data_IF_437074863420
#
_entry.id   IF_437074863420
#
_cell.length_a   1.000
_cell.length_b   1.000
_cell.length_c   1.000
_cell.angle_alpha   90.00
_cell.angle_beta   90.00
_cell.angle_gamma   90.00
#
_symmetry.space_group_name_H-M   'P 1'
#
loop_
_entity.id
_entity.type
_entity.pdbx_description
1 polymer ?
#
# COMPACT_ATOMS: atom_id res chain seq x y z
N UNK A 1 26.82 -24.21 -16.37
CA UNK A 1 25.78 -23.31 -16.80
C UNK A 1 26.00 -21.37 -16.69
N UNK A 2 26.23 -20.96 -17.64
CA UNK A 2 26.84 -20.03 -17.28
C UNK A 2 26.21 -18.80 -16.22
N UNK A 3 27.00 -18.05 -15.30
CA UNK A 3 26.76 -17.30 -14.30
C UNK A 3 25.08 -16.38 -14.65
N UNK A 4 24.78 -15.95 -15.32
CA UNK A 4 24.14 -14.92 -16.01
C UNK A 4 22.17 -15.88 -16.02
N UNK A 5 22.85 -17.48 -16.58
CA UNK A 5 21.68 -18.26 -16.15
C UNK A 5 21.05 -18.80 -15.05
N UNK A 6 22.34 -19.15 -13.83
CA UNK A 6 22.24 -19.44 -12.69
C UNK A 6 21.32 -18.04 -11.92
N UNK A 7 21.83 -16.87 -12.41
CA UNK A 7 21.22 -15.42 -11.82
C UNK A 7 19.77 -15.60 -12.11
N UNK A 8 19.54 -16.03 -13.02
CA UNK A 8 18.16 -15.19 -13.60
C UNK A 8 17.56 -16.56 -12.96
N UNK A 9 17.97 -17.88 -12.89
CA UNK A 9 17.11 -18.96 -12.79
C UNK A 9 16.79 -18.52 -10.50
N UNK A 10 17.79 -18.08 -10.05
CA UNK A 10 17.71 -17.96 -8.88
C UNK A 10 16.40 -16.79 -8.59
N UNK A 11 16.15 -15.18 -9.57
CA UNK A 11 15.79 -14.29 -9.31
C UNK A 11 14.22 -14.43 -9.77
N UNK A 12 14.26 -15.52 -11.08
CA UNK A 12 13.02 -15.27 -11.92
C UNK A 12 12.33 -17.00 -11.10
N UNK A 13 12.89 -16.97 -9.65
CA UNK A 13 12.25 -18.41 -9.06
C UNK A 13 11.14 -17.55 -7.93
N UNK A 14 11.87 -16.45 -7.68
CA UNK A 14 10.90 -15.76 -7.10
C UNK A 14 9.55 -14.91 -7.77
N UNK A 15 8.61 -14.41 -6.92
CA UNK A 15 7.20 -13.30 -7.43
C UNK A 15 7.78 -12.10 -7.76
N UNK A 16 7.31 -11.19 -8.30
CA UNK A 16 7.86 -9.90 -8.55
C UNK A 16 7.52 -9.14 -7.35
N UNK A 17 6.45 -9.53 -6.77
CA UNK A 17 6.05 -8.45 -5.44
C UNK A 17 6.72 -9.02 -3.95
N UNK A 18 7.61 -10.26 -4.28
CA UNK A 18 8.55 -10.66 -3.40
C UNK A 18 10.03 -10.19 -3.15
N UNK A 19 10.48 -9.66 -4.87
CA UNK A 19 11.72 -9.62 -4.85
C UNK A 19 11.15 -7.95 -4.56
N UNK A 20 10.29 -6.79 -4.69
CA UNK A 20 10.32 -5.63 -4.58
C UNK A 20 9.67 -5.26 -2.84
N UNK A 21 9.40 -6.56 -2.25
CA UNK A 21 9.73 -6.75 -0.48
C UNK A 21 11.12 -6.46 -0.69
N UNK A 22 11.86 -7.01 -0.88
CA UNK A 22 13.30 -7.71 -0.87
C UNK A 22 14.24 -5.82 -1.25
N UNK A 23 13.71 -5.42 -1.82
CA UNK A 23 14.41 -3.88 -2.14
C UNK A 23 13.81 -2.87 -0.89
N UNK A 24 12.48 -3.14 -0.14
CA UNK A 24 12.48 -2.48 0.61
C UNK A 24 12.91 -2.79 1.99
N UNK A 25 13.42 -4.20 2.29
CA UNK A 25 13.58 -4.62 3.35
C UNK A 25 15.12 -4.68 3.78
N UNK A 26 15.75 -4.14 2.75
CA UNK A 26 17.37 -4.14 2.62
C UNK A 26 17.36 -3.04 3.26
N UNK A 27 17.01 -1.77 2.81
CA UNK A 27 16.88 -0.42 3.47
C UNK A 27 16.93 0.01 4.50
N UNK A 28 15.74 -1.01 4.96
CA UNK A 28 14.73 -0.55 5.99
C UNK A 28 15.97 -1.81 7.37
N UNK A 29 16.15 -2.82 6.99
CA UNK A 29 16.88 -3.40 7.74
C UNK A 29 18.35 -2.71 8.71
N UNK A 30 19.05 -1.95 7.32
CA UNK A 30 20.40 -0.98 7.78
C UNK A 30 19.58 0.29 8.81
N UNK A 31 18.78 0.81 8.32
CA UNK A 31 18.22 2.00 8.74
C UNK A 31 17.70 1.22 10.58
N UNK A 32 17.09 -0.01 10.48
CA UNK A 32 16.63 0.13 11.85
C UNK A 32 17.92 -1.26 12.82
N UNK A 33 18.79 -1.54 11.96
CA UNK A 33 20.34 -1.90 12.53
C UNK A 33 21.00 -0.49 13.27
N UNK A 34 20.83 0.55 12.33
CA UNK A 34 21.96 1.75 12.81
C UNK A 34 20.86 2.43 13.86
N UNK A 35 19.80 2.26 13.68
CA UNK A 35 18.98 2.79 14.82
C UNK A 35 18.79 2.37 16.52
N UNK A 36 19.39 0.82 16.27
CA UNK A 36 19.53 0.19 17.46
C UNK A 36 21.40 -0.28 17.68
N UNK A 37 21.89 0.35 17.01
CA UNK A 37 23.23 0.98 17.56
C UNK A 37 23.41 2.37 18.18
N UNK A 38 22.44 3.42 17.23
CA UNK A 38 22.84 4.29 18.41
C UNK A 38 21.93 4.31 19.56
N UNK A 39 21.10 3.67 19.96
CA UNK A 39 20.36 3.59 20.98
C UNK A 39 20.99 2.67 22.19
N UNK A 40 22.10 1.91 21.39
CA UNK A 40 22.84 1.19 22.84
C UNK A 40 24.07 2.50 23.14
N UNK A 41 24.71 3.05 21.57
CA UNK A 41 25.38 4.48 22.52
C UNK A 41 24.67 4.83 23.32
N UNK A 42 23.51 5.54 23.73
CA UNK A 42 22.72 6.28 24.11
C UNK A 42 22.15 5.90 26.19
N UNK A 43 22.91 4.25 26.13
CA UNK A 43 22.44 3.95 27.45
C UNK A 43 23.58 4.76 28.87
N UNK A 44 24.51 5.90 28.12
CA UNK A 44 24.47 7.35 28.83
C UNK A 44 23.46 8.42 29.04
N UNK A 45 22.30 8.54 28.81
CA UNK A 45 21.51 9.68 28.75
C UNK A 45 20.13 9.18 28.46
N UNK A 46 19.04 9.99 28.89
CA UNK A 46 17.73 9.93 29.55
C UNK A 46 16.58 9.34 28.47
N UNK A 47 16.69 9.20 26.81
CA UNK A 47 15.92 8.69 26.00
C UNK A 47 16.63 7.57 24.85
N UNK A 48 16.39 6.54 24.94
CA UNK A 48 16.18 6.07 24.00
C UNK A 48 16.05 6.49 22.80
N UNK A 49 16.90 7.06 21.48
CA UNK A 49 16.36 8.07 20.19
C UNK A 49 15.17 7.08 19.81
N UNK A 50 15.46 6.14 19.50
CA UNK A 50 14.57 5.10 18.58
C UNK A 50 14.09 3.63 19.52
N UNK A 51 13.28 3.79 20.30
CA UNK A 51 12.91 2.42 21.20
C UNK A 51 12.52 1.65 20.41
N UNK A 52 12.26 0.35 20.73
CA UNK A 52 11.94 -0.71 20.20
C UNK A 52 12.78 -1.00 18.84
N UNK A 53 13.47 -0.73 18.35
CA UNK A 53 14.27 -0.67 16.69
C UNK A 53 14.72 -2.39 16.80
N UNK A 54 15.55 -2.54 17.97
CA UNK A 54 15.88 -3.75 18.11
C UNK A 54 14.93 -5.24 17.99
N UNK A 55 13.87 -4.79 18.86
CA UNK A 55 12.62 -5.68 18.31
C UNK A 55 11.93 -5.63 16.99
N UNK A 56 11.85 -4.43 16.35
CA UNK A 56 11.27 -4.26 15.14
C UNK A 56 12.45 -5.32 13.85
N UNK A 57 13.82 -5.07 14.34
CA UNK A 57 14.63 -5.83 13.20
C UNK A 57 14.38 -7.11 13.57
N UNK A 58 14.30 -7.29 14.59
CA UNK A 58 14.63 -9.22 15.12
C UNK A 58 13.16 -9.45 14.66
N UNK A 59 11.36 -8.73 14.77
CA UNK A 59 10.40 -9.10 13.69
C UNK A 59 10.47 -9.35 12.40
N UNK A 60 10.92 -7.95 11.76
CA UNK A 60 11.51 -8.22 10.05
C UNK A 60 12.49 -9.20 9.65
N UNK A 61 13.51 -9.85 10.70
CA UNK A 61 14.28 -10.91 10.22
C UNK A 61 13.35 -12.00 10.42
N UNK A 62 12.79 -12.64 11.36
CA UNK A 62 11.85 -13.58 11.87
C UNK A 62 10.48 -13.84 10.61
N UNK A 63 10.48 -12.32 10.23
CA UNK A 63 9.15 -12.61 8.75
C UNK A 63 9.70 -13.13 7.79
N UNK A 64 11.34 -12.45 7.51
CA UNK A 64 11.98 -13.12 6.53
C UNK A 64 12.58 -14.47 6.06
N UNK A 65 12.63 -14.78 7.53
CA UNK A 65 13.25 -16.16 7.70
C UNK A 65 12.72 -17.34 7.62
N UNK A 66 10.84 -16.70 8.51
CA UNK A 66 9.92 -17.35 8.17
C UNK A 66 9.53 -17.54 6.32
N UNK A 67 9.99 -16.70 5.77
CA UNK A 67 9.07 -16.32 3.78
C UNK A 67 10.11 -17.30 3.45
N UNK A 68 11.52 -17.12 3.49
CA UNK A 68 12.41 -18.02 2.90
C UNK A 68 12.18 -19.54 3.65
N UNK A 69 11.84 -20.19 4.74
CA UNK A 69 11.60 -21.40 4.79
C UNK A 69 10.00 -21.84 4.07
N UNK A 70 8.90 -20.57 4.07
CA UNK A 70 7.87 -21.52 3.52
C UNK A 70 8.24 -21.42 1.76
N UNK A 71 9.01 -20.23 0.72
CA UNK A 71 9.17 -20.94 -0.43
C UNK A 71 9.69 -22.24 -0.72
N UNK A 72 10.77 -22.23 0.48
CA UNK A 72 11.88 -23.69 0.32
C UNK A 72 11.36 -24.73 0.71
N UNK A 73 10.66 -24.65 1.84
CA UNK A 73 10.24 -25.93 2.95
C UNK A 73 9.21 -26.67 2.25
N UNK A 74 7.96 -25.42 1.96
CA UNK A 74 6.50 -25.58 1.48
C UNK A 74 5.82 -24.79 0.50
N UNK A 75 6.79 -25.36 -0.60
CA UNK A 75 6.10 -24.44 -2.05
C UNK A 75 4.56 -25.04 -2.19
N UNK A 76 4.27 -26.21 -1.85
CA UNK A 76 2.80 -26.52 -2.02
C UNK A 76 2.00 -25.79 -1.41
N UNK A 77 2.07 -24.86 -0.31
CA UNK A 77 1.19 -23.42 0.32
C UNK A 77 1.10 -22.74 -0.28
N UNK A 78 0.24 -22.75 -1.51
CA UNK A 78 0.05 -21.72 -2.54
C UNK A 78 -0.57 -20.69 -1.79
N UNK A 79 -1.50 -20.64 -0.77
CA UNK A 79 -2.20 -19.62 -0.10
C UNK A 79 -1.65 -18.97 0.38
N UNK A 80 -0.61 -19.34 1.83
CA UNK A 80 0.31 -19.10 2.25
C UNK A 80 1.09 -17.56 1.87
N UNK A 81 1.97 -18.68 0.69
CA UNK A 81 2.51 -17.62 -0.34
C UNK A 81 1.28 -16.34 -1.06
N UNK A 82 0.53 -16.32 -1.52
CA UNK A 82 -0.32 -15.87 -1.95
C UNK A 82 -0.58 -14.71 -1.05
N UNK A 83 -0.39 -14.65 0.04
CA UNK A 83 -0.99 -13.59 1.52
C UNK A 83 0.31 -13.03 2.15
N UNK A 84 1.44 -13.75 1.94
CA UNK A 84 2.68 -13.06 1.80
C UNK A 84 2.82 -11.97 1.63
N UNK A 85 2.73 -11.20 0.37
CA UNK A 85 2.50 -9.71 0.03
C UNK A 85 1.95 -8.80 1.32
N UNK A 86 0.74 -9.27 1.64
CA UNK A 86 -0.17 -7.84 2.80
C UNK A 86 0.78 -7.93 3.94
N UNK A 87 1.36 -9.22 4.21
CA UNK A 87 2.17 -9.55 5.86
C UNK A 87 3.53 -8.04 5.52
N UNK A 88 4.23 -8.62 4.10
CA UNK A 88 5.20 -7.69 3.75
C UNK A 88 4.62 -6.24 4.05
N UNK A 89 4.07 -5.67 3.24
CA UNK A 89 3.29 -4.17 2.93
C UNK A 89 2.97 -3.63 4.50
N UNK A 90 2.21 -4.77 5.21
CA UNK A 90 1.94 -4.40 7.02
C UNK A 90 3.02 -4.09 7.64
N UNK A 91 4.23 -5.13 7.11
CA UNK A 91 5.36 -5.28 7.99
C UNK A 91 6.35 -3.80 7.53
N UNK A 92 5.85 -3.56 6.48
CA UNK A 92 6.64 -2.08 5.94
C UNK A 92 6.26 -0.61 6.71
N UNK A 93 5.05 -1.07 6.79
CA UNK A 93 4.26 0.09 6.71
C UNK A 93 4.13 0.70 8.82
N UNK A 94 3.96 -0.38 9.10
CA UNK A 94 4.27 -0.25 10.82
C UNK A 94 5.85 0.38 11.30
N UNK A 95 7.27 0.29 10.17
CA UNK A 95 8.17 1.02 10.30
C UNK A 95 8.64 2.35 9.63
N UNK A 96 7.52 2.36 9.17
CA UNK A 96 7.74 3.49 8.02
C UNK A 96 7.83 4.64 8.17
N UNK A 97 7.41 5.00 9.71
CA UNK A 97 7.55 6.07 10.72
C UNK A 97 8.82 6.65 10.56
N UNK A 98 9.88 5.16 11.28
CA UNK A 98 11.74 5.28 11.69
C UNK A 98 11.75 5.69 10.55
N UNK A 99 12.07 4.79 9.01
CA UNK A 99 12.13 5.42 8.26
C UNK A 99 12.17 6.57 7.58
N UNK A 100 11.33 6.92 7.90
CA UNK A 100 10.64 8.38 7.07
C UNK A 100 11.90 9.84 8.13
N UNK A 101 11.89 9.10 9.59
CA UNK A 101 12.55 10.18 10.35
C UNK A 101 13.87 9.89 10.24
N UNK A 102 14.44 8.85 9.64
CA UNK A 102 15.71 8.04 9.79
C UNK A 102 16.23 9.31 8.69
N UNK A 103 15.60 8.52 7.39
CA UNK A 103 16.04 9.77 5.81
C UNK A 103 16.10 11.19 6.23
N UNK A 104 14.93 11.44 7.14
CA UNK A 104 15.12 13.10 7.09
C UNK A 104 14.69 13.98 5.70
N UNK A 105 14.32 13.43 4.91
CA UNK A 105 13.76 14.40 3.53
C UNK A 105 12.88 15.69 4.12
N UNK A 106 13.03 16.20 3.40
CA UNK A 106 12.22 17.54 3.16
C UNK A 106 10.30 17.54 3.97
N UNK A 107 10.07 18.09 4.56
CA UNK A 107 8.68 18.32 4.93
C UNK A 107 7.92 19.21 4.01
N UNK A 108 7.01 18.53 3.23
CA UNK A 108 6.75 19.62 2.07
C UNK A 108 4.67 19.65 2.48
N UNK A 109 4.56 19.39 4.27
CA UNK A 109 3.26 20.02 4.45
C UNK A 109 2.72 21.28 3.88
N UNK A 110 3.57 22.45 3.96
CA UNK A 110 3.61 23.55 3.63
C UNK A 110 3.23 24.00 2.29
N UNK A 111 3.98 22.94 1.38
CA UNK A 111 3.51 23.33 -0.16
C UNK A 111 2.41 22.54 -0.30
N UNK A 112 1.98 21.68 0.42
CA UNK A 112 0.40 20.71 -0.06
C UNK A 112 -0.11 21.40 0.71
N UNK A 113 -0.41 22.47 1.48
CA UNK A 113 -1.33 23.75 2.06
C UNK A 113 -1.51 24.98 0.84
N UNK A 114 -0.45 25.16 0.55
CA UNK A 114 -0.14 26.29 -0.56
C UNK A 114 -0.98 26.04 -1.87
N UNK A 115 -0.46 25.01 -2.55
CA UNK A 115 -1.07 23.96 -3.59
C UNK A 115 -2.50 24.01 -3.29
N UNK A 116 -3.21 23.20 -2.65
CA UNK A 116 -4.89 23.53 -2.24
C UNK A 116 -5.07 24.97 -2.04
N UNK A 117 -4.54 25.86 -1.02
CA UNK A 117 -5.41 27.44 -1.34
C UNK A 117 -5.15 27.83 -2.66
N UNK A 118 -4.01 27.90 -3.22
CA UNK A 118 -3.78 28.05 -4.87
C UNK A 118 -4.93 27.99 -6.13
N UNK A 119 -5.56 26.52 -5.44
CA UNK A 119 -5.80 25.46 -6.80
C UNK A 119 -7.54 26.16 -6.57
N UNK A 120 -7.87 26.29 -5.41
CA UNK A 120 -9.09 26.05 -4.54
C UNK A 120 -9.78 27.55 -4.36
N UNK A 121 -8.69 28.67 -3.97
CA UNK A 121 -8.87 29.94 -2.72
C UNK A 121 -9.11 29.99 -1.62
N UNK A 122 -9.44 28.50 -0.99
CA UNK A 122 -9.68 28.64 0.17
C UNK A 122 -9.09 26.99 0.33
N UNK A 123 -9.01 26.85 1.99
CA UNK A 123 -8.82 25.43 2.43
C UNK A 123 -9.95 24.76 1.89
N UNK A 124 -9.73 22.97 1.46
CA UNK A 124 -11.13 22.77 1.35
C UNK A 124 -11.30 21.90 2.70
N UNK A 125 -10.28 21.15 3.55
CA UNK A 125 -10.79 20.78 4.68
C UNK A 125 -11.50 21.59 5.62
N UNK A 126 -11.32 22.66 5.91
CA UNK A 126 -11.51 24.26 6.52
C UNK A 126 -12.86 24.18 5.74
N UNK A 127 -13.21 24.36 4.55
CA UNK A 127 -14.52 24.38 4.06
C UNK A 127 -15.97 23.59 4.00
N UNK A 128 -15.17 22.33 4.08
CA UNK A 128 -15.87 21.01 4.97
C UNK A 128 -16.22 20.74 5.96
N UNK A 129 -15.77 22.05 7.22
CA UNK A 129 -16.97 21.81 8.65
C UNK A 129 -18.46 22.50 8.09
N UNK A 130 -18.54 22.96 7.07
CA UNK A 130 -20.11 23.61 6.98
C UNK A 130 -20.91 22.18 7.09
N UNK A 131 -20.68 21.34 6.37
CA UNK A 131 -21.16 19.93 6.09
C UNK A 131 -20.87 18.85 7.72
N UNK A 132 -20.39 19.32 8.76
CA UNK A 132 -20.27 18.62 10.03
C UNK A 132 -21.54 18.45 10.43
N UNK A 133 -22.33 16.81 10.74
CA UNK A 133 -22.81 16.30 10.85
C UNK A 133 -22.90 14.73 11.54
N UNK A 134 -23.50 14.55 12.78
CA UNK A 134 -23.05 13.19 13.35
C UNK A 134 -23.07 12.30 12.09
N UNK A 135 -24.30 11.91 11.33
CA UNK A 135 -24.46 10.73 10.84
C UNK A 135 -23.27 10.86 9.25
N UNK A 136 -22.75 11.99 8.91
CA UNK A 136 -21.72 12.26 7.88
C UNK A 136 -20.63 11.60 8.29
N UNK A 137 -20.22 12.32 9.70
CA UNK A 137 -19.21 11.87 10.37
C UNK A 137 -18.73 10.14 10.54
N UNK A 138 -19.85 9.63 10.63
CA UNK A 138 -19.85 8.19 10.93
C UNK A 138 -19.98 7.10 9.52
N UNK A 139 -20.79 7.89 8.44
CA UNK A 139 -20.89 7.58 7.32
C UNK A 139 -18.94 7.12 6.34
N UNK A 140 -18.70 8.48 6.65
CA UNK A 140 -17.09 8.79 6.20
C UNK A 140 -15.89 7.88 7.11
N UNK A 141 -16.10 7.51 8.30
CA UNK A 141 -15.35 7.19 9.25
C UNK A 141 -15.45 5.62 9.06
N UNK A 142 -17.23 5.08 8.31
CA UNK A 142 -16.50 4.01 8.53
C UNK A 142 -16.14 3.57 6.62
N UNK A 143 -16.47 4.65 5.71
CA UNK A 143 -15.76 4.02 4.57
C UNK A 143 -14.66 4.65 4.59
N UNK A 144 -13.60 5.69 5.59
CA UNK A 144 -12.47 5.40 5.76
C UNK A 144 -11.32 3.99 6.18
N UNK A 145 -12.79 3.24 7.24
CA UNK A 145 -11.94 1.60 7.59
C UNK A 145 -12.28 1.27 6.91
N UNK A 146 -13.02 1.04 5.75
CA UNK A 146 -12.83 -0.17 5.06
C UNK A 146 -11.87 0.00 4.15
N UNK A 147 -11.45 0.69 3.76
CA UNK A 147 -9.72 1.07 2.44
C UNK A 147 -9.21 -0.17 3.29
N UNK A 148 -9.35 -0.66 4.52
CA UNK A 148 -8.28 -2.15 4.88
C UNK A 148 -8.98 -3.42 4.25
N UNK A 149 -10.38 -3.06 3.85
CA UNK A 149 -11.24 -4.49 3.19
C UNK A 149 -11.43 -4.21 1.70
N UNK A 150 -10.93 -3.00 1.19
CA UNK A 150 -11.44 -2.83 -0.10
C UNK A 150 -10.58 -3.81 -1.19
N UNK A 151 -9.15 -4.05 -0.92
CA UNK A 151 -8.57 -4.40 -1.91
C UNK A 151 -8.60 -6.01 -1.66
N UNK A 152 -8.28 -6.33 -0.38
CA UNK A 152 -8.24 -7.88 0.02
C UNK A 152 -9.48 -8.40 -0.25
N UNK A 153 -10.83 -7.68 0.06
CA UNK A 153 -11.99 -8.14 -0.53
C UNK A 153 -12.15 -9.00 -2.12
N UNK A 154 -11.64 -8.02 -2.74
CA UNK A 154 -11.81 -7.98 -4.18
C UNK A 154 -10.51 -9.26 -4.49
N UNK A 155 -9.21 -9.10 -4.30
CA UNK A 155 -8.58 -10.20 -3.97
C UNK A 155 -8.95 -11.81 -3.71
N UNK A 156 -9.81 -11.84 -2.43
CA UNK A 156 -10.42 -13.16 -1.98
C UNK A 156 -11.94 -13.41 -2.88
N UNK A 157 -12.46 -12.60 -3.23
CA UNK A 157 -13.58 -12.56 -4.02
C UNK A 157 -12.98 -13.39 -5.49
N UNK A 158 -11.68 -13.35 -6.24
CA UNK A 158 -11.02 -12.95 -7.26
C UNK A 158 -10.51 -15.32 -6.87
N UNK A 159 -9.88 -14.75 -6.06
CA UNK A 159 -9.16 -16.24 -5.21
C UNK A 159 -10.10 -17.44 -5.19
N UNK A 160 -11.68 -16.88 -4.62
CA UNK A 160 -12.67 -17.80 -4.48
C UNK A 160 -13.64 -18.67 -6.25
N UNK A 161 -13.48 -17.39 -6.72
CA UNK A 161 -14.04 -17.32 -7.99
C UNK A 161 -12.92 -18.39 -9.33
N UNK A 162 -11.64 -18.71 -8.67
CA UNK A 162 -10.62 -19.28 -9.37
C UNK A 162 -10.15 -18.49 -10.32
N UNK A 163 -10.20 -17.53 -10.25
CA UNK A 163 -10.03 -16.71 -11.85
C UNK A 163 -8.32 -16.32 -11.06
N UNK A 164 -7.05 -17.11 -11.69
CA UNK A 164 -5.92 -16.87 -10.96
C UNK A 164 -5.20 -15.59 -11.51
N UNK A 165 -5.76 -15.37 -12.71
CA UNK A 165 -4.98 -14.18 -13.88
C UNK A 165 -5.73 -12.96 -13.30
N UNK A 166 -6.67 -12.60 -13.29
CA UNK A 166 -7.31 -11.72 -12.44
C UNK A 166 -6.99 -11.46 -10.92
N UNK A 167 -6.84 -12.06 -10.25
CA UNK A 167 -6.18 -12.60 -8.83
C UNK A 167 -4.66 -11.46 -8.72
N UNK A 168 -3.92 -12.52 -9.65
CA UNK A 168 -2.54 -11.98 -9.68
C UNK A 168 -2.33 -10.74 -10.05
N UNK A 169 -3.02 -10.45 -11.51
CA UNK A 169 -2.57 -8.88 -11.54
C UNK A 169 -3.37 -7.72 -10.79
N UNK A 170 -4.38 -8.20 -9.92
CA UNK A 170 -4.74 -7.19 -9.06
C UNK A 170 -4.14 -7.39 -7.46
N UNK A 171 -3.52 -8.32 -7.22
CA UNK A 171 -2.15 -8.74 -5.58
C UNK A 171 -1.24 -7.78 -6.28
N UNK A 172 -0.49 -7.94 -7.50
CA UNK A 172 0.34 -7.29 -7.88
C UNK A 172 0.19 -5.67 -7.93
N UNK A 173 -0.99 -5.36 -8.83
CA UNK A 173 -1.02 -4.14 -8.50
C UNK A 173 -1.17 -3.12 -7.58
N UNK A 174 -2.10 -3.33 -6.46
CA UNK A 174 -2.61 -3.08 -5.11
C UNK A 174 -1.20 -2.99 -4.23
N UNK A 175 0.13 -4.04 -4.63
CA UNK A 175 1.23 -4.02 -3.64
C UNK A 175 2.06 -3.35 -4.28
N UNK A 176 1.97 -3.02 -5.63
CA UNK A 176 3.22 -1.87 -6.55
C UNK A 176 2.35 -0.69 -6.02
N UNK A 177 1.21 -0.49 -6.04
CA UNK A 177 0.75 1.07 -5.18
C UNK A 177 1.16 0.82 -4.16
N UNK A 178 0.91 0.20 -3.39
CA UNK A 178 1.51 0.38 -1.58
C UNK A 178 2.96 0.70 -1.45
N UNK A 179 3.73 0.01 -2.30
CA UNK A 179 4.92 0.26 -1.91
C UNK A 179 5.91 1.63 -3.21
N UNK A 180 5.01 1.79 -4.07
CA UNK A 180 5.76 3.24 -4.56
C UNK A 180 4.78 4.80 -3.56
N UNK A 181 3.46 4.34 -3.32
CA UNK A 181 3.50 5.06 -1.78
C UNK A 181 4.14 5.35 -1.28
N UNK A 182 5.02 4.57 -0.45
CA UNK A 182 6.03 3.81 0.57
C UNK A 182 7.14 4.94 0.40
N UNK A 183 7.44 4.56 -0.81
CA UNK A 183 8.67 5.90 -1.52
C UNK A 183 8.16 7.07 -1.55
N UNK A 184 6.97 7.18 -1.70
CA UNK A 184 6.33 8.74 -1.57
C UNK A 184 6.60 8.93 -0.28
N UNK A 185 6.18 8.00 0.68
CA UNK A 185 6.26 8.92 2.29
C UNK A 185 7.67 9.02 2.70
N UNK A 186 8.48 8.25 2.10
CA UNK A 186 9.57 8.66 2.36
C UNK A 186 10.31 9.80 1.75
N UNK A 187 9.76 9.84 0.62
CA UNK A 187 10.69 11.15 0.22
C UNK A 187 10.41 12.30 0.14
N UNK A 188 8.84 12.40 0.36
CA UNK A 188 8.35 13.39 0.49
C UNK A 188 7.23 13.81 1.52
N UNK A 189 7.99 13.16 2.72
CA UNK A 189 7.19 13.44 4.09
C UNK A 189 6.08 14.96 3.87
N UNK A 190 5.03 14.12 4.82
CA UNK A 190 3.90 15.36 4.96
C UNK A 190 3.03 15.39 6.14
N UNK A 191 2.55 15.69 6.47
CA UNK A 191 1.52 15.23 7.91
C UNK A 191 0.08 15.85 7.35
N UNK A 192 -0.63 15.35 7.92
CA UNK A 192 -2.30 15.54 7.64
C UNK A 192 -2.96 16.69 7.93
N UNK A 193 -3.48 17.20 7.08
CA UNK A 193 -4.26 18.73 7.82
C UNK A 193 -4.51 18.90 8.92
N UNK A 194 -5.19 17.64 9.60
CA UNK A 194 -5.83 17.67 11.30
C UNK A 194 -4.59 18.05 12.09
N UNK A 195 -3.50 17.29 11.33
CA UNK A 195 -2.04 17.94 12.36
C UNK A 195 -1.36 19.06 12.11
N UNK A 196 -1.24 19.31 10.67
CA UNK A 196 -0.81 20.69 10.25
C UNK A 196 -1.28 22.27 11.23
N UNK A 197 -2.67 21.85 10.45
CA UNK A 197 -3.47 23.24 10.76
C UNK A 197 -4.66 23.04 11.46
N UNK A 198 -4.26 22.33 13.04
CA UNK A 198 -5.46 21.94 14.19
C UNK A 198 -6.17 23.36 14.31
N UNK A 199 -5.38 24.26 14.60
CA UNK A 199 -6.30 26.10 14.75
C UNK A 199 -6.83 26.66 13.94
N UNK A 200 -7.18 25.50 12.72
CA UNK A 200 -7.74 26.42 11.70
C UNK A 200 -8.91 25.96 11.81
N UNK A 201 -9.70 25.00 12.46
CA UNK A 201 -10.68 24.16 12.75
C UNK A 201 -11.70 24.86 13.81
N UNK A 202 -12.61 24.69 13.43
CA UNK A 202 -13.68 25.86 14.63
C UNK A 202 -14.83 24.45 14.74
N UNK A 203 -15.08 23.37 13.76
CA UNK A 203 -16.25 22.39 14.34
C UNK A 203 -15.25 21.30 14.66
N UNK A 204 -15.64 20.77 15.81
CA UNK A 204 -15.07 19.47 16.28
C UNK A 204 -16.22 18.28 15.88
N UNK A 205 -15.61 17.28 14.78
CA UNK A 205 -16.16 15.96 14.27
C UNK A 205 -16.83 15.26 15.24
N UNK A 206 -17.98 15.24 15.53
CA UNK A 206 -18.67 14.17 16.47
C UNK A 206 -19.53 13.09 15.70
N UNK A 207 -19.78 11.78 15.90
CA UNK A 207 -20.20 10.52 15.62
C UNK A 207 -20.75 9.90 17.01
N UNK A 208 -21.25 8.63 16.37
CA UNK A 208 -21.46 7.61 17.23
C UNK A 208 -20.12 7.59 18.17
N UNK A 209 -20.65 7.15 20.07
CA UNK A 209 -18.82 7.08 20.82
C UNK A 209 -18.15 5.89 20.16
N UNK A 210 -18.88 4.99 19.60
CA UNK A 210 -18.05 4.00 19.45
C UNK A 210 -16.67 4.40 17.99
N UNK A 211 -17.50 5.09 16.88
CA UNK A 211 -16.49 5.52 16.06
C UNK A 211 -15.74 6.75 16.65
N UNK A 212 -16.41 7.42 17.16
CA UNK A 212 -15.69 8.80 17.70
C UNK A 212 -14.39 8.36 18.60
N UNK A 213 -14.55 7.23 19.12
CA UNK A 213 -13.32 6.41 20.37
C UNK A 213 -12.27 5.76 19.14
N UNK A 214 -12.76 5.66 18.16
CA UNK A 214 -11.99 4.53 16.91
C UNK A 214 -10.97 5.60 15.93
N UNK A 215 -11.57 6.53 16.00
CA UNK A 215 -11.09 8.18 15.74
C UNK A 215 -10.28 8.45 16.69
N UNK A 216 -10.02 8.57 17.28
CA UNK A 216 -9.26 9.12 18.61
C UNK A 216 -7.69 7.88 18.66
N UNK A 217 -8.37 6.86 18.96
CA UNK A 217 -7.21 5.79 18.71
C UNK A 217 -6.52 5.79 18.05
N UNK A 218 -6.56 5.82 16.51
CA UNK A 218 -6.08 6.37 15.48
C UNK A 218 -5.15 7.18 14.96
N UNK A 219 -5.54 8.16 15.55
CA UNK A 219 -5.02 9.52 16.11
C UNK A 219 -4.05 9.69 16.52
N UNK A 220 -3.80 9.46 18.27
CA UNK A 220 -2.97 8.97 18.97
C UNK A 220 -1.69 7.97 18.11
N UNK A 221 -1.91 7.05 17.48
CA UNK A 221 -0.75 6.79 16.70
C UNK A 221 0.30 7.27 16.23
N UNK A 222 1.43 7.25 16.43
CA UNK A 222 2.84 8.10 15.51
C UNK A 222 2.61 7.75 14.35
N UNK A 223 2.56 6.83 14.24
CA UNK A 223 3.01 6.11 12.79
C UNK A 223 2.19 6.57 11.23
N UNK A 224 1.51 7.39 11.80
CA UNK A 224 0.62 8.49 10.75
C UNK A 224 1.05 9.84 10.30
N UNK A 225 1.94 10.13 11.07
CA UNK A 225 2.29 12.03 11.16
C UNK A 225 2.60 12.31 9.71
N UNK A 226 2.98 11.50 9.31
CA UNK A 226 4.16 11.86 8.07
C UNK A 226 3.87 11.22 6.85
N UNK A 227 3.06 10.47 6.69
CA UNK A 227 2.70 9.79 5.86
C UNK A 227 1.12 10.04 4.79
N UNK A 228 0.85 11.47 4.37
CA UNK A 228 0.11 11.92 4.01
C UNK A 228 0.25 11.84 2.46
N UNK A 229 1.36 12.52 1.80
CA UNK A 229 1.56 12.30 0.83
C UNK A 229 2.37 11.38 0.04
N UNK A 230 2.19 10.12 -1.22
CA UNK A 230 0.25 10.31 -2.05
C UNK A 230 -0.25 9.78 -0.71
N UNK A 231 -1.68 10.38 -1.14
CA UNK A 231 -2.61 9.54 -0.43
C UNK A 231 -3.11 8.33 -1.00
N UNK A 232 -3.08 6.92 -0.31
CA UNK A 232 -2.64 5.53 -0.54
C UNK A 232 -4.15 5.47 -0.54
N UNK A 233 -5.06 6.13 0.99
CA UNK A 233 -6.04 5.44 0.72
C UNK A 233 -7.13 5.96 -0.69
N UNK A 234 -7.24 7.38 -1.38
CA UNK A 234 -7.52 7.39 -2.09
C UNK A 234 -6.94 6.21 -3.58
N UNK A 235 -5.67 6.46 -3.62
CA UNK A 235 -4.87 5.67 -4.41
C UNK A 235 -5.62 3.90 -4.40
N UNK A 236 -5.44 3.49 -3.59
CA UNK A 236 -5.97 2.48 -2.93
C UNK A 236 -7.26 1.71 -3.46
N UNK A 237 -8.59 2.53 -3.22
CA UNK A 237 -9.24 2.81 -3.57
C UNK A 237 -9.91 3.34 -4.30
N UNK A 238 -9.55 3.52 -5.48
CA UNK A 238 -9.77 4.34 -7.21
C UNK A 238 -8.70 2.82 -7.89
N UNK A 239 -7.91 2.09 -7.25
CA UNK A 239 -7.50 0.98 -7.88
C UNK A 239 -8.61 -0.30 -7.52
N UNK A 240 -8.98 -0.46 -6.40
CA UNK A 240 -9.91 -1.45 -6.23
C UNK A 240 -11.07 -1.19 -7.33
N UNK A 241 -11.78 -0.12 -7.65
CA UNK A 241 -12.72 -0.14 -8.29
C UNK A 241 -12.30 -0.29 -9.24
N UNK A 242 -11.22 -0.03 -10.35
CA UNK A 242 -10.90 0.12 -11.57
C UNK A 242 -10.99 -1.29 -11.33
N UNK A 243 -9.75 -2.24 -11.22
CA UNK A 243 -9.94 -3.32 -10.96
C UNK A 243 -11.20 -4.54 -10.55
N UNK A 244 -12.42 -3.74 -9.83
CA UNK A 244 -12.96 -4.39 -9.35
C UNK A 244 -14.41 -4.42 -11.07
N UNK A 245 -14.21 -3.39 -11.82
CA UNK A 245 -14.95 -2.62 -12.92
C UNK A 245 -14.26 -3.89 -14.31
N UNK A 246 -13.43 -4.31 -13.82
CA UNK A 246 -12.71 -4.98 -15.02
C UNK A 246 -12.68 -6.54 -15.13
N UNK A 247 -12.63 -6.48 -13.90
CA UNK A 247 -12.26 -8.24 -13.30
C UNK A 247 -14.00 -8.95 -12.11
N UNK A 248 -14.49 -8.19 -11.98
CA UNK A 248 -15.91 -8.73 -11.16
C UNK A 248 -16.59 -7.37 -10.58
N UNK A 249 -17.67 -6.89 -12.17
CA UNK A 249 -18.78 -6.02 -12.29
C UNK A 249 -19.44 -5.98 -11.34
N UNK A 250 -20.08 -6.69 -10.64
CA UNK A 250 -21.42 -6.90 -9.59
C UNK A 250 -20.63 -5.74 -8.94
N UNK A 251 -19.00 -6.56 -8.10
CA UNK A 251 -19.06 -5.81 -6.54
C UNK A 251 -18.06 -4.43 -7.04
N UNK A 252 -17.62 -3.91 -8.22
CA UNK A 252 -17.78 -2.30 -8.55
C UNK A 252 -18.75 -1.64 -7.83
N UNK A 253 -19.99 -2.27 -8.50
CA UNK A 253 -21.25 -1.58 -8.12
C UNK A 253 -21.34 -1.32 -6.47
N UNK A 254 -20.99 -2.66 -5.79
CA UNK A 254 -21.32 -2.65 -4.53
C UNK A 254 -20.01 -1.97 -3.83
N UNK A 255 -18.85 -1.56 -4.53
CA UNK A 255 -17.84 -0.69 -3.94
C UNK A 255 -18.04 0.43 -4.08
N UNK A 256 -18.75 0.73 -5.20
CA UNK A 256 -18.88 2.57 -5.17
C UNK A 256 -19.16 3.33 -4.15
N UNK A 257 -20.31 3.39 -3.25
CA UNK A 257 -20.89 4.04 -2.19
C UNK A 257 -19.23 4.37 -1.27
N UNK A 258 -18.52 3.06 -1.06
CA UNK A 258 -17.93 2.76 -0.01
C UNK A 258 -16.61 3.78 -0.19
N UNK A 259 -15.93 3.55 -1.59
CA UNK A 259 -14.57 3.73 -2.07
C UNK A 259 -15.10 5.59 -2.52
N UNK A 260 -16.06 5.94 -2.80
CA UNK A 260 -16.00 7.14 -3.13
C UNK A 260 -16.75 8.64 -1.97
N UNK A 261 -17.36 7.35 -0.62
CA UNK A 261 -17.20 7.96 0.55
C UNK A 261 -15.98 7.94 1.06
N UNK A 262 -14.94 6.76 1.26
CA UNK A 262 -13.78 7.18 1.06
C UNK A 262 -12.80 8.55 0.64
N UNK A 263 -13.17 8.51 -0.37
CA UNK A 263 -12.59 9.94 -1.05
C UNK A 263 -12.72 10.90 -0.58
N UNK A 264 -14.34 11.01 -0.48
CA UNK A 264 -14.57 12.54 -0.01
C UNK A 264 -14.50 12.28 1.33
N UNK A 265 -14.05 11.57 2.02
CA UNK A 265 -14.21 11.21 3.73
C UNK A 265 -12.95 11.70 4.20
N UNK A 266 -11.79 11.58 3.50
CA UNK A 266 -10.09 11.54 3.56
C UNK A 266 -9.86 13.63 3.54
N UNK A 267 -11.04 13.84 2.96
CA UNK A 267 -10.95 15.92 3.27
C UNK A 267 -12.02 16.09 4.33
N UNK A 268 -13.27 15.43 4.29
CA UNK A 268 -14.45 15.54 5.91
C UNK A 268 -13.55 15.43 6.64
N UNK A 269 -12.91 14.19 7.00
CA UNK A 269 -12.08 14.23 8.12
C UNK A 269 -10.92 14.27 8.51
N UNK A 270 -10.51 15.46 7.46
CA UNK A 270 -9.27 16.17 7.25
C UNK A 270 -7.80 15.49 7.46
N UNK A 271 -7.84 13.90 6.85
CA UNK A 271 -6.79 13.37 6.85
C UNK A 271 -5.99 13.60 5.72
N UNK A 272 -6.00 14.32 4.99
CA UNK A 272 -5.73 14.41 3.22
C UNK A 272 -6.58 15.75 2.92
N UNK A 273 -5.29 16.29 2.37
CA UNK A 273 -4.87 17.74 1.50
C UNK A 273 -5.26 17.40 -0.12
N UNK A 274 -6.20 17.61 -0.91
CA UNK A 274 -6.61 17.58 -2.33
C UNK A 274 -5.69 17.47 -2.75
N UNK A 275 -5.00 18.11 -3.40
CA UNK A 275 -3.37 17.96 -3.59
C UNK A 275 -2.66 16.22 -3.84
N UNK A 276 -2.70 15.77 -2.72
CA UNK A 276 -1.96 14.50 -2.61
C UNK A 276 -2.94 13.40 -2.85
N UNK A 277 -4.34 13.90 -2.85
CA UNK A 277 -5.23 12.93 -3.41
C UNK A 277 -5.25 12.27 -4.99
N UNK A 278 -4.58 13.78 -5.59
CA UNK A 278 -4.64 13.84 -7.21
C UNK A 278 -2.87 13.13 -7.34
N UNK A 279 -2.32 12.89 -6.31
CA UNK A 279 -0.94 12.16 -6.32
C UNK A 279 -1.46 10.88 -6.53
N UNK A 280 -2.26 10.25 -5.86
CA UNK A 280 -2.38 9.22 -5.25
C UNK A 280 -2.91 8.39 -6.64
N UNK A 281 -3.81 9.43 -7.40
CA UNK A 281 -4.70 9.00 -8.35
C UNK A 281 -3.85 8.80 -9.59
N UNK A 282 -2.73 9.27 -9.41
CA UNK A 282 -1.86 9.41 -10.89
C UNK A 282 -1.04 8.11 -10.52
N UNK A 283 -1.08 7.81 -8.60
CA UNK A 283 -0.28 6.19 -8.46
C UNK A 283 -1.43 5.19 -9.32
N UNK A 284 -2.30 5.34 -8.80
CA UNK A 284 -3.80 4.66 -9.41
C UNK A 284 -3.37 4.32 -10.23
N UNK A 285 -3.57 5.00 -11.84
CA UNK A 285 -3.33 4.62 -12.82
C UNK A 285 -1.95 4.15 -13.50
N UNK A 286 -0.99 4.44 -12.66
CA UNK A 286 0.32 4.02 -13.00
C UNK A 286 0.15 2.73 -12.35
N UNK A 287 0.05 2.46 -11.42
CA UNK A 287 -0.12 0.46 -10.70
C UNK A 287 -1.07 -0.36 -11.57
N UNK A 288 -2.15 0.45 -11.84
CA UNK A 288 -3.10 -0.28 -13.03
C UNK A 288 -2.60 -0.99 -14.18
N UNK A 289 -1.47 0.50 -14.74
CA UNK A 289 -1.72 0.13 -16.64
C UNK A 289 0.37 -0.48 -15.91
N UNK A 290 0.92 -0.47 -14.57
CA UNK A 290 2.36 -1.51 -14.72
C UNK A 290 2.01 -3.03 -14.09
N UNK A 291 1.02 -3.09 -13.50
CA UNK A 291 0.84 -4.19 -12.54
C UNK A 291 0.57 -5.25 -13.05
N UNK A 292 -0.51 -5.52 -14.13
CA UNK A 292 -0.59 -6.28 -15.11
C UNK A 292 0.60 -6.64 -16.51
N UNK A 293 1.13 -5.86 -16.85
CA UNK A 293 2.23 -5.81 -17.70
C UNK A 293 3.39 -6.78 -16.75
N UNK A 294 4.03 -6.41 -15.71
CA UNK A 294 4.70 -6.53 -15.41
C UNK A 294 5.10 -7.91 -14.62
N UNK A 295 3.90 -8.24 -14.41
CA UNK A 295 3.44 -9.50 -14.05
C UNK A 295 3.57 -10.44 -15.51
N UNK A 296 2.70 -10.21 -16.57
CA UNK A 296 3.02 -10.92 -18.05
C UNK A 296 4.70 -10.98 -18.18
N UNK A 297 5.22 -9.84 -18.37
CA UNK A 297 7.05 -9.89 -18.30
C UNK A 297 7.69 -10.72 -17.55
N UNK A 298 7.11 -10.93 -15.79
CA UNK A 298 7.83 -11.58 -14.95
C UNK A 298 7.73 -13.16 -15.59
N UNK A 299 6.55 -13.67 -15.85
CA UNK A 299 5.60 -15.00 -16.27
C UNK A 299 7.19 -15.51 -17.36
N UNK A 300 6.88 -14.62 -18.10
CA UNK A 300 7.98 -14.70 -19.60
C UNK A 300 9.27 -15.01 -19.20
N UNK A 301 10.27 -14.16 -18.12
CA UNK A 301 10.98 -14.69 -17.80
C UNK A 301 11.22 -15.52 -17.10
N UNK A 302 10.42 -15.98 -15.94
CA UNK A 302 10.70 -17.24 -15.02
C UNK A 302 10.60 -18.22 -15.85
N UNK A 303 9.73 -18.71 -17.12
CA UNK A 303 9.51 -19.77 -17.77
C UNK A 303 11.21 -19.29 -19.02
N UNK A 304 11.72 -18.68 -19.55
CA UNK A 304 12.79 -18.50 -20.18
C UNK A 304 13.99 -19.35 -19.38
N UNK A 305 14.09 -18.76 -18.07
CA UNK A 305 15.03 -18.77 -17.24
C UNK A 305 15.33 -19.80 -15.77
N UNK A 306 13.64 -20.45 -15.50
CA UNK A 306 13.40 -21.16 -14.28
C UNK A 306 12.90 -22.39 -14.97
N UNK A 307 11.91 -22.20 -16.05
CA UNK A 307 11.30 -23.33 -17.11
C UNK A 307 10.41 -23.81 -16.40
N UNK A 308 9.44 -22.88 -15.59
CA UNK A 308 8.25 -23.40 -14.79
C UNK A 308 7.78 -22.02 -14.53
N UNK A 309 6.67 -21.32 -14.24
CA UNK A 309 5.86 -20.84 -13.54
C UNK A 309 5.01 -21.69 -12.53
N UNK A 310 5.79 -21.80 -11.33
CA UNK A 310 4.50 -23.00 -10.14
C UNK A 310 3.46 -21.91 -10.32
N UNK A 311 3.35 -20.76 -9.08
CA UNK A 311 2.35 -19.67 -8.75
C UNK A 311 1.15 -19.32 -9.89
N UNK A 312 1.62 -19.99 -11.20
CA UNK A 312 0.76 -19.70 -12.18
C UNK A 312 0.03 -21.03 -12.76
N UNK A 313 0.33 -21.95 -12.33
CA UNK A 313 0.14 -23.45 -12.58
C UNK A 313 0.52 -23.98 -14.05
N UNK A 314 1.28 -22.77 -14.58
CA UNK A 314 1.58 -23.25 -15.98
C UNK A 314 3.08 -23.51 -16.13
N UNK A 315 3.20 -24.87 -16.78
CA UNK A 315 4.36 -25.38 -17.17
C UNK A 315 4.91 -24.57 -18.85
N UNK A 316 6.10 -25.11 -19.31
CA UNK A 316 6.29 -24.98 -20.61
C UNK A 316 5.75 -25.01 -21.81
N UNK A 317 5.04 -26.43 -21.58
CA UNK A 317 4.33 -27.19 -22.96
C UNK A 317 2.98 -26.80 -22.67
N UNK A 318 2.58 -25.65 -21.53
CA UNK A 318 1.17 -25.26 -22.07
C UNK A 318 1.08 -24.10 -22.76
N UNK A 319 2.28 -23.19 -22.93
CA UNK A 319 2.42 -21.90 -23.15
C UNK A 319 2.14 -21.82 -24.72
N UNK A 320 2.06 -22.80 -25.54
CA UNK A 320 1.66 -22.77 -26.46
C UNK A 320 0.97 -22.53 -27.31
N UNK A 321 -0.25 -23.49 -25.94
CA UNK A 321 -1.72 -22.88 -26.22
C UNK A 321 -2.64 -21.85 -25.67
N UNK A 322 -1.62 -21.59 -24.86
CA UNK A 322 -2.12 -20.54 -23.79
C UNK A 322 -1.90 -18.74 -23.98
N UNK A 323 -1.18 -18.79 -25.26
CA UNK A 323 -1.08 -17.48 -25.82
C UNK A 323 -1.74 -17.24 -27.35
N UNK A 324 -3.13 -17.24 -27.75
CA UNK A 324 -3.74 -16.36 -28.67
C UNK A 324 -3.07 -14.86 -29.24
N UNK A 325 -2.23 -15.36 -30.23
CA UNK A 325 -1.84 -14.33 -31.23
C UNK A 325 -2.90 -13.66 -31.11
N UNK A 326 -3.37 -12.48 -30.65
CA UNK A 326 -4.09 -11.54 -31.12
C UNK A 326 -5.99 -11.15 -30.81
N UNK A 327 -6.01 -11.13 -29.50
CA UNK A 327 -7.31 -10.94 -29.00
C UNK A 327 -7.59 -10.37 -27.57
N UNK A 328 -6.68 -8.66 -27.81
CA UNK A 328 -7.44 -8.24 -26.90
C UNK A 328 -8.68 -7.49 -27.62
N UNK A 329 -9.74 -7.82 -27.80
CA UNK A 329 -11.56 -6.81 -28.03
C UNK A 329 -11.03 -5.57 -26.82
N UNK A 330 -10.88 -4.94 -27.11
CA UNK A 330 -11.06 -3.55 -26.14
C UNK A 330 -12.70 -3.72 -26.31
N UNK A 331 -13.59 -4.52 -25.44
CA UNK A 331 -15.05 -4.46 -25.93
C UNK A 331 -15.71 -2.75 -25.26
N UNK A 332 -16.48 -2.62 -26.65
CA UNK A 332 -17.28 -1.18 -26.32
C UNK A 332 -18.50 -1.35 -24.88
#
# INVERSE_FOLDING_TARGET
MPFAQRLGRTIFHLRPEELLALVFFVPMAYALARMAAASRDVLAGPAAAYPGALARLLTLAGATIFFLWLVRMKPQWKFARDVMPFVFCGNIYVNLHDLIRFYSAPDITTDLYRWDVRLFGFEPTVWAERFAHPFLTDYFTICYWLFYALGPLLGLLLYLKRDRVAFRYTLLSVVLCLYLGYVGYVAWPASAPRLAIPGAYSVALHGSPLLDFTREAIAGVPLTALGAFPSLHCAVALLALMLAWRHLRWFFWVQIPFATGLIVGTIYLRQHWVVDIFAGFVLTFFAFWLGPRLERWWERMALRYAGSVEWAGLKVDTMADAIPAGRMKWGG
#
